data_IF_656110482466
#
_entry.id   IF_656110482466
#
_cell.length_a   1.000
_cell.length_b   1.000
_cell.length_c   1.000
_cell.angle_alpha   90.00
_cell.angle_beta   90.00
_cell.angle_gamma   90.00
#
_symmetry.space_group_name_H-M   'P 1'
#
loop_
_entity.id
_entity.type
_entity.pdbx_description
1 polymer ?
#
# COMPACT_ATOMS: atom_id res chain seq x y z
N UNK A 1 19.49 -32.60 -1.44
CA UNK A 1 19.42 -31.34 -2.00
C UNK A 1 18.52 -30.42 -1.10
N UNK A 2 18.93 -29.14 -1.33
CA UNK A 2 18.13 -27.94 -0.62
C UNK A 2 16.89 -27.66 -1.11
N UNK A 3 15.83 -27.91 -0.75
CA UNK A 3 14.69 -27.33 -0.46
C UNK A 3 14.63 -25.78 -0.66
N UNK A 4 13.68 -25.71 -1.55
CA UNK A 4 13.10 -24.15 -1.49
C UNK A 4 12.81 -23.17 0.10
N UNK A 5 12.37 -24.22 -0.01
CA UNK A 5 11.95 -23.38 1.76
C UNK A 5 12.67 -23.52 2.69
N UNK A 6 14.29 -24.34 2.38
CA UNK A 6 15.54 -24.46 3.29
C UNK A 6 16.36 -23.03 2.78
N UNK A 7 16.22 -23.07 1.21
CA UNK A 7 17.02 -21.42 0.98
C UNK A 7 16.37 -20.28 1.66
N UNK A 8 14.84 -20.13 1.91
CA UNK A 8 14.04 -18.92 2.27
C UNK A 8 14.20 -18.92 3.45
N UNK A 9 14.10 -19.36 4.63
CA UNK A 9 14.62 -19.96 5.76
C UNK A 9 16.14 -19.42 6.22
N UNK A 10 17.19 -19.46 5.53
CA UNK A 10 18.38 -19.44 5.12
C UNK A 10 18.36 -18.24 5.29
N UNK A 11 18.25 -17.57 3.85
CA UNK A 11 17.84 -16.30 3.25
C UNK A 11 17.49 -15.15 4.52
N UNK A 12 16.32 -15.28 5.67
CA UNK A 12 15.37 -14.81 6.21
C UNK A 12 16.45 -15.13 7.43
N UNK A 13 17.06 -15.96 7.94
CA UNK A 13 17.98 -15.80 9.40
C UNK A 13 19.30 -15.15 8.85
N UNK A 14 20.18 -14.98 7.70
CA UNK A 14 20.79 -14.56 7.07
C UNK A 14 20.51 -12.56 7.84
N UNK A 15 19.28 -12.61 6.56
CA UNK A 15 18.94 -11.15 6.68
C UNK A 15 18.80 -10.92 8.36
N UNK A 16 18.23 -11.39 9.32
CA UNK A 16 18.13 -11.23 10.48
C UNK A 16 19.82 -11.03 11.27
N UNK A 17 20.41 -11.88 10.94
CA UNK A 17 21.59 -11.64 11.35
C UNK A 17 22.13 -10.70 11.56
N UNK A 18 21.85 -10.16 9.73
CA UNK A 18 22.85 -9.25 9.32
C UNK A 18 22.43 -7.87 9.82
N UNK A 19 21.07 -7.84 10.00
CA UNK A 19 20.74 -6.07 10.46
C UNK A 19 20.91 -6.47 11.91
N UNK A 20 21.05 -7.34 13.04
CA UNK A 20 21.37 -7.22 14.22
C UNK A 20 22.94 -6.88 14.25
N UNK A 21 23.60 -7.35 13.82
CA UNK A 21 24.76 -7.11 13.79
C UNK A 21 25.66 -5.33 13.28
N UNK A 22 24.18 -5.18 12.33
CA UNK A 22 24.76 -3.57 11.53
C UNK A 22 24.19 -2.64 12.39
N UNK A 23 22.97 -2.83 13.43
CA UNK A 23 22.04 -2.36 14.04
C UNK A 23 22.99 -1.21 14.55
N UNK A 24 23.62 -0.72 15.29
CA UNK A 24 24.85 -0.34 15.95
C UNK A 24 25.51 0.68 14.70
N UNK A 25 25.54 0.68 13.13
CA UNK A 25 26.48 1.14 12.08
C UNK A 25 24.72 1.75 11.80
N UNK A 26 24.27 1.12 11.38
CA UNK A 26 23.10 1.81 10.73
C UNK A 26 22.34 2.84 11.29
N UNK A 27 22.11 2.42 12.98
CA UNK A 27 21.63 3.72 13.21
C UNK A 27 22.26 4.79 13.79
N UNK A 28 23.40 4.82 13.14
CA UNK A 28 23.99 6.49 13.23
C UNK A 28 23.72 6.98 12.24
N UNK A 29 23.64 6.39 11.12
CA UNK A 29 23.37 7.37 10.00
C UNK A 29 21.94 8.03 9.90
N UNK A 30 22.24 9.04 8.90
CA UNK A 30 20.68 10.15 9.53
C UNK A 30 19.52 9.05 8.14
N UNK A 31 19.88 8.48 7.26
CA UNK A 31 18.78 7.91 6.21
C UNK A 31 18.46 6.69 6.43
N UNK A 32 18.74 5.98 7.36
CA UNK A 32 19.10 4.43 7.82
C UNK A 32 18.13 4.52 9.24
N UNK A 33 17.39 3.51 9.84
CA UNK A 33 17.33 3.14 11.11
C UNK A 33 16.88 1.66 11.04
N UNK A 34 17.36 0.69 12.11
CA UNK A 34 16.65 -0.86 12.12
C UNK A 34 15.78 -1.11 13.26
N UNK A 35 14.40 -1.23 12.68
CA UNK A 35 13.23 -1.79 13.26
C UNK A 35 13.23 -3.16 13.68
N UNK A 36 13.66 -3.54 14.81
CA UNK A 36 13.54 -5.00 15.00
C UNK A 36 14.16 -5.75 13.05
N UNK A 37 13.27 -6.70 12.72
CA UNK A 37 13.69 -7.56 11.71
C UNK A 37 13.97 -6.47 10.66
N UNK A 38 13.17 -4.97 10.65
CA UNK A 38 13.02 -4.67 9.48
C UNK A 38 14.22 -3.36 8.73
N UNK A 39 14.44 -2.67 7.78
CA UNK A 39 15.46 -1.94 7.56
C UNK A 39 14.30 -0.41 7.12
N UNK A 40 14.56 0.56 7.57
CA UNK A 40 13.51 1.52 7.56
C UNK A 40 14.85 2.55 6.59
N UNK A 41 14.28 3.00 5.20
CA UNK A 41 15.34 3.84 4.58
C UNK A 41 14.01 5.40 4.98
N UNK A 42 14.62 6.57 5.71
CA UNK A 42 14.61 7.79 5.36
C UNK A 42 15.34 8.78 4.32
N UNK A 43 14.24 8.94 3.64
CA UNK A 43 14.96 9.97 2.78
C UNK A 43 13.78 11.60 3.37
N UNK A 44 14.94 12.22 3.75
CA UNK A 44 15.05 13.84 4.20
C UNK A 44 15.30 14.74 3.32
N UNK A 45 14.64 15.77 2.60
CA UNK A 45 15.62 16.86 2.42
C UNK A 45 15.51 17.47 1.16
N UNK A 46 14.28 16.60 -0.13
CA UNK A 46 14.01 17.64 -1.11
C UNK A 46 13.08 17.04 -1.66
N UNK A 47 11.44 18.02 -1.72
CA UNK A 47 10.72 16.89 -2.61
C UNK A 47 9.79 18.45 -3.86
N UNK A 48 10.50 18.62 -4.46
CA UNK A 48 10.33 19.51 -5.69
C UNK A 48 9.07 18.95 -6.39
N UNK A 49 9.21 17.58 -6.67
CA UNK A 49 7.98 17.47 -7.34
C UNK A 49 6.95 17.08 -6.72
N UNK A 50 7.14 16.47 -5.32
CA UNK A 50 5.51 16.83 -4.13
C UNK A 50 5.07 17.76 -3.65
N UNK A 51 6.09 19.11 -4.18
CA UNK A 51 5.43 20.15 -4.07
C UNK A 51 4.77 21.02 -4.99
N UNK A 52 5.43 20.01 -6.73
CA UNK A 52 4.66 21.11 -7.56
C UNK A 52 3.56 19.72 -7.80
N UNK A 53 3.53 18.74 -7.94
CA UNK A 53 2.23 17.82 -8.00
C UNK A 53 0.80 18.30 -6.99
N UNK A 54 1.49 18.78 -5.45
CA UNK A 54 0.94 19.39 -4.86
C UNK A 54 0.01 20.71 -5.08
N UNK A 55 0.97 21.48 -5.66
CA UNK A 55 0.37 22.84 -6.38
C UNK A 55 -0.94 22.77 -7.59
N UNK A 56 -1.28 21.60 -8.04
CA UNK A 56 -1.60 21.76 -9.10
C UNK A 56 -3.47 21.65 -8.68
N UNK A 57 -4.14 21.74 -9.41
CA UNK A 57 -5.70 22.16 -9.53
C UNK A 57 -6.16 20.92 -9.35
N UNK A 58 -5.47 19.76 -10.07
CA UNK A 58 -6.04 18.13 -9.71
C UNK A 58 -6.10 17.80 -8.79
N UNK A 59 -4.75 18.31 -7.66
CA UNK A 59 -4.79 17.56 -6.09
C UNK A 59 -6.01 18.45 -5.11
N UNK A 60 -6.26 19.11 -5.58
CA UNK A 60 -7.57 19.83 -4.54
C UNK A 60 -8.61 19.12 -4.99
N UNK A 61 -8.98 18.71 -6.10
CA UNK A 61 -10.37 17.79 -6.96
C UNK A 61 -10.07 16.31 -6.23
N UNK A 62 -8.97 16.08 -6.43
CA UNK A 62 -8.47 14.45 -6.10
C UNK A 62 -8.83 14.68 -4.08
N UNK A 63 -8.54 15.71 -3.63
CA UNK A 63 -8.42 16.01 -1.96
C UNK A 63 -10.10 16.06 -1.71
N UNK A 64 -11.10 16.11 -2.22
CA UNK A 64 -12.48 16.33 -2.36
C UNK A 64 -12.84 14.82 -2.48
N UNK A 65 -13.09 14.43 -4.16
CA UNK A 65 -13.46 12.78 -4.45
C UNK A 65 -13.15 11.71 -3.81
N UNK A 66 -11.50 11.75 -3.33
CA UNK A 66 -11.11 10.72 -2.95
C UNK A 66 -11.83 9.95 -1.26
N UNK A 67 -12.78 11.17 -0.42
CA UNK A 67 -13.86 10.85 0.71
C UNK A 67 -15.04 10.04 0.37
N UNK A 68 -15.38 10.91 -0.75
CA UNK A 68 -16.49 9.65 -1.48
C UNK A 68 -16.28 8.56 -2.66
N UNK A 69 -15.19 8.23 -2.63
CA UNK A 69 -14.68 7.07 -3.68
C UNK A 69 -14.54 5.92 -2.35
N UNK A 70 -13.74 6.50 -1.39
CA UNK A 70 -13.33 5.57 0.12
C UNK A 70 -14.82 4.68 0.89
N UNK A 71 -15.90 5.90 0.48
CA UNK A 71 -17.47 5.27 1.01
C UNK A 71 -17.87 5.25 0.47
N UNK A 72 -17.97 5.57 -0.97
CA UNK A 72 -18.72 4.47 -1.80
C UNK A 72 -17.83 3.20 -2.32
N UNK A 73 -16.46 2.75 -1.92
CA UNK A 73 -16.43 0.99 -2.01
C UNK A 73 -16.89 0.86 -0.67
N UNK A 74 -16.90 1.75 0.64
CA UNK A 74 -17.30 0.25 1.49
C UNK A 74 -18.54 0.31 2.04
N UNK A 75 -19.36 1.04 1.67
CA UNK A 75 -20.90 1.28 1.20
C UNK A 75 -21.01 -0.26 0.27
N UNK A 76 -20.16 -0.14 -0.62
CA UNK A 76 -20.18 -1.38 -1.62
C UNK A 76 -19.73 -2.46 -1.26
N UNK A 77 -18.47 -2.35 -0.34
CA UNK A 77 -18.79 -3.62 0.17
C UNK A 77 -19.49 -4.14 1.13
N UNK A 78 -19.18 -3.42 2.04
CA UNK A 78 -20.67 -3.99 3.41
C UNK A 78 -22.01 -4.26 2.16
N UNK A 79 -22.33 -3.64 1.07
CA UNK A 79 -23.83 -4.44 0.95
C UNK A 79 -23.40 -6.17 -0.01
N UNK A 80 -21.99 -5.97 -0.95
CA UNK A 80 -21.58 -7.12 -1.33
C UNK A 80 -21.17 -8.65 -0.33
N UNK A 81 -20.80 -8.29 1.06
CA UNK A 81 -20.42 -8.82 2.14
C UNK A 81 -21.92 -9.65 2.86
N UNK A 82 -22.98 -8.43 2.59
CA UNK A 82 -24.16 -8.79 3.11
C UNK A 82 -24.62 -9.56 2.13
N UNK A 83 -25.22 -9.70 0.93
CA UNK A 83 -25.06 -10.26 -0.18
C UNK A 83 -24.90 -11.60 -0.44
N UNK A 84 -22.96 -11.95 -0.10
CA UNK A 84 -22.55 -12.92 -0.26
C UNK A 84 -23.08 -14.29 0.98
N UNK A 85 -23.28 -13.24 2.35
CA UNK A 85 -24.21 -13.74 3.55
C UNK A 85 -25.66 -14.78 3.11
N UNK A 86 -25.74 -13.90 2.39
CA UNK A 86 -27.08 -14.06 1.70
C UNK A 86 -27.77 -15.52 1.10
N UNK A 87 -26.08 -15.46 0.13
CA UNK A 87 -26.08 -16.44 -0.61
C UNK A 87 -25.84 -17.73 -0.32
N UNK A 88 -24.62 -17.27 0.81
CA UNK A 88 -24.28 -18.35 1.58
C UNK A 88 -25.40 -19.48 2.20
N UNK A 89 -26.10 -19.23 2.60
CA UNK A 89 -27.42 -19.48 3.36
C UNK A 89 -28.06 -20.67 2.54
N UNK A 90 -28.39 -20.80 1.30
CA UNK A 90 -28.59 -21.12 0.17
C UNK A 90 -27.52 -21.88 -0.35
N UNK A 91 -26.81 -22.60 -0.64
CA UNK A 91 -25.81 -23.05 -0.67
C UNK A 91 -25.58 -24.49 -0.13
N UNK A 92 -25.75 -25.79 -0.26
CA UNK A 92 -25.43 -26.85 0.49
C UNK A 92 -24.38 -27.20 0.45
N UNK A 93 -23.31 -27.32 -0.15
CA UNK A 93 -22.24 -27.74 -0.48
C UNK A 93 -21.01 -26.43 0.10
N UNK A 94 -20.43 -26.05 1.37
CA UNK A 94 -19.81 -25.10 1.09
C UNK A 94 -18.22 -26.10 1.29
N UNK A 95 -17.38 -25.61 -0.05
CA UNK A 95 -16.07 -25.89 -0.25
C UNK A 95 -15.60 -24.71 -0.12
N UNK A 96 -15.12 -24.48 0.92
CA UNK A 96 -13.95 -23.73 1.58
C UNK A 96 -12.57 -23.63 0.91
N UNK A 97 -12.26 -22.66 0.52
CA UNK A 97 -10.74 -22.73 -0.28
C UNK A 97 -9.94 -22.65 0.94
N UNK A 98 -8.57 -23.08 0.49
CA UNK A 98 -7.56 -23.42 1.72
C UNK A 98 -6.84 -21.78 2.18
N UNK A 99 -6.47 -21.83 3.09
CA UNK A 99 -6.01 -20.40 3.89
C UNK A 99 -5.09 -20.04 2.97
N UNK A 100 -4.53 -20.52 2.11
CA UNK A 100 -3.42 -19.77 1.23
C UNK A 100 -3.94 -18.99 0.00
N UNK A 101 -5.68 -19.20 -0.36
CA UNK A 101 -6.27 -18.61 -0.94
C UNK A 101 -6.42 -17.08 -0.68
N UNK A 102 -7.57 -17.50 0.60
CA UNK A 102 -8.02 -16.16 1.37
C UNK A 102 -6.66 -15.17 1.50
N UNK A 103 -5.44 -15.44 1.38
CA UNK A 103 -4.23 -14.23 1.69
C UNK A 103 -3.97 -14.26 0.58
N UNK A 104 -3.91 -12.81 0.37
CA UNK A 104 -3.49 -11.86 -0.83
C UNK A 104 -2.50 -11.35 -0.56
N UNK A 105 -1.06 -12.41 -0.80
CA UNK A 105 0.12 -12.44 -1.06
C UNK A 105 0.78 -13.35 -1.84
N UNK A 106 1.76 -12.73 -2.47
CA UNK A 106 2.00 -13.14 -3.95
C UNK A 106 3.27 -14.75 -3.73
N UNK A 107 2.82 -15.61 -4.20
CA UNK A 107 3.90 -16.57 -3.78
C UNK A 107 3.14 -17.50 -2.99
N UNK A 108 2.22 -16.97 -2.53
CA UNK A 108 1.34 -17.91 -1.21
C UNK A 108 0.13 -17.68 -2.08
N UNK A 109 -0.85 -17.19 -2.21
CA UNK A 109 -1.92 -17.55 -3.02
C UNK A 109 -1.32 -17.76 -4.78
N UNK A 110 -1.62 -19.30 -5.21
CA UNK A 110 -1.59 -19.40 -6.14
C UNK A 110 -1.57 -18.86 -7.75
N UNK A 111 -2.85 -17.73 -7.63
CA UNK A 111 -3.41 -16.99 -8.35
C UNK A 111 -2.49 -15.43 -8.79
N UNK A 112 -1.32 -15.27 -7.74
CA UNK A 112 -0.37 -14.39 -7.43
C UNK A 112 0.42 -14.45 -8.28
N UNK A 113 1.11 -14.27 -8.81
CA UNK A 113 2.85 -14.54 -9.56
C UNK A 113 3.67 -14.09 -8.04
N UNK A 114 4.57 -14.66 -7.85
CA UNK A 114 5.63 -13.87 -6.91
C UNK A 114 5.99 -12.08 -7.30
N UNK A 115 6.27 -12.76 -8.76
CA UNK A 115 7.14 -11.45 -9.22
C UNK A 115 6.43 -10.06 -9.44
N UNK A 116 5.34 -10.74 -10.27
CA UNK A 116 4.51 -9.17 -10.95
C UNK A 116 3.56 -8.97 -9.25
N UNK A 117 3.44 -9.88 -8.62
CA UNK A 117 2.61 -9.78 -7.89
C UNK A 117 3.29 -8.68 -6.65
N UNK A 118 4.79 -8.92 -6.84
CA UNK A 118 5.41 -8.39 -5.34
C UNK A 118 5.84 -6.88 -6.04
N UNK A 119 5.96 -6.80 -7.59
CA UNK A 119 5.87 -5.28 -8.03
C UNK A 119 5.01 -4.86 -7.89
N UNK A 120 3.54 -5.40 -8.10
CA UNK A 120 2.41 -4.46 -7.91
C UNK A 120 1.75 -3.99 -6.81
N UNK A 121 2.28 -4.74 -5.45
CA UNK A 121 2.28 -4.14 -3.70
C UNK A 121 3.00 -3.39 -3.93
N UNK A 122 4.21 -3.04 -3.96
CA UNK A 122 5.37 -2.31 -3.87
C UNK A 122 4.87 -1.29 -4.29
N UNK A 123 4.46 -0.92 -5.77
CA UNK A 123 4.02 -0.10 -6.82
C UNK A 123 2.87 0.22 -5.89
N UNK A 124 1.80 -0.05 -5.51
CA UNK A 124 0.20 0.45 -4.54
C UNK A 124 1.04 1.25 -3.24
N UNK A 125 1.61 0.22 -2.56
CA UNK A 125 2.11 0.83 -1.83
C UNK A 125 2.84 1.97 -1.51
N UNK A 126 3.74 2.38 -2.74
CA UNK A 126 4.50 3.60 -3.10
C UNK A 126 3.70 4.45 -3.08
N UNK A 127 2.58 4.50 -4.11
CA UNK A 127 1.58 5.45 -4.60
C UNK A 127 0.54 5.99 -3.53
N UNK A 128 0.42 5.04 -2.72
CA UNK A 128 -1.26 5.34 -1.54
C UNK A 128 -0.31 5.96 -0.51
N UNK A 129 0.99 6.19 -0.26
CA UNK A 129 1.86 6.96 0.64
C UNK A 129 1.71 8.18 0.19
N UNK A 130 2.41 8.42 -1.16
CA UNK A 130 2.61 9.47 -1.92
C UNK A 130 1.50 10.32 -2.16
N UNK A 131 -0.44 9.64 -2.19
CA UNK A 131 -1.05 10.85 -2.69
C UNK A 131 -1.56 10.94 -0.57
N UNK A 132 -1.28 9.95 0.52
CA UNK A 132 -1.45 10.46 1.63
C UNK A 132 -0.08 12.61 1.53
N UNK A 133 0.64 12.03 1.09
CA UNK A 133 1.69 13.20 1.11
C UNK A 133 1.59 14.39 0.27
N UNK A 134 0.92 13.92 -0.73
CA UNK A 134 0.67 15.26 -1.82
C UNK A 134 -0.84 15.74 -1.11
N UNK A 135 -1.63 15.43 -0.82
CA UNK A 135 -2.54 15.11 -0.19
C UNK A 135 -2.90 16.68 1.25
N UNK A 136 -1.63 16.30 1.90
CA UNK A 136 -1.04 16.67 3.13
C UNK A 136 -0.61 18.14 2.60
N UNK A 137 0.07 18.18 2.04
CA UNK A 137 1.17 19.33 0.97
C UNK A 137 -0.14 19.98 0.63
N UNK A 138 -1.12 19.63 -0.07
CA UNK A 138 -1.74 20.49 -0.89
C UNK A 138 -2.49 21.40 0.33
N UNK A 139 -2.91 20.84 1.41
CA UNK A 139 -3.90 21.49 2.40
C UNK A 139 -2.81 21.93 3.22
N UNK A 140 -1.46 22.55 2.97
CA UNK A 140 -0.62 23.40 3.66
C UNK A 140 0.45 22.46 5.05
N UNK A 141 -0.30 21.26 4.98
CA UNK A 141 0.23 20.51 6.22
C UNK A 141 2.29 20.36 5.46
N UNK A 142 2.90 20.37 6.50
CA UNK A 142 4.18 19.66 6.63
C UNK A 142 4.69 18.26 6.43
N UNK A 143 5.51 17.32 5.60
CA UNK A 143 5.55 16.58 5.48
C UNK A 143 6.88 16.10 5.74
N UNK A 144 7.30 15.56 6.75
CA UNK A 144 8.40 15.58 7.50
C UNK A 144 9.39 14.66 7.08
N UNK A 145 9.05 13.27 6.12
CA UNK A 145 9.83 11.94 5.90
C UNK A 145 9.55 11.45 4.90
N UNK A 146 9.81 10.72 3.55
CA UNK A 146 9.33 9.72 2.85
C UNK A 146 10.20 8.60 3.03
N UNK A 147 9.85 7.39 3.28
CA UNK A 147 10.87 6.54 2.92
C UNK A 147 10.40 5.14 2.62
N UNK A 148 11.15 4.06 2.75
CA UNK A 148 10.64 2.96 2.61
C UNK A 148 10.94 1.76 3.85
N UNK A 149 10.26 1.13 3.93
CA UNK A 149 10.37 0.12 4.97
C UNK A 149 10.58 -1.64 4.21
N UNK A 150 11.60 -1.74 4.55
CA UNK A 150 12.45 -3.07 3.76
C UNK A 150 12.33 -4.48 4.77
N UNK A 151 12.04 -5.25 4.72
CA UNK A 151 12.75 -6.67 5.38
C UNK A 151 13.65 -7.20 4.14
N UNK A 152 13.42 -8.21 3.47
CA UNK A 152 14.55 -8.69 2.35
C UNK A 152 13.97 -7.83 0.90
N UNK A 153 12.74 -7.73 0.61
CA UNK A 153 12.36 -6.88 -0.32
C UNK A 153 11.50 -5.95 0.35
N UNK A 154 11.05 -4.55 -0.03
CA UNK A 154 10.44 -3.23 -0.01
C UNK A 154 8.85 -4.19 0.42
N UNK A 155 8.58 -3.95 1.61
CA UNK A 155 7.46 -3.96 2.41
C UNK A 155 6.41 -2.99 2.64
N UNK A 156 7.30 -1.96 2.56
CA UNK A 156 6.55 -0.32 2.72
C UNK A 156 7.10 0.53 2.49
N UNK A 157 6.25 1.57 2.05
CA UNK A 157 6.54 3.29 1.77
C UNK A 157 6.18 3.51 2.63
N UNK A 158 6.38 5.05 3.23
CA UNK A 158 5.82 6.10 4.08
C UNK A 158 5.70 7.09 3.82
N UNK A 159 4.69 7.95 4.20
CA UNK A 159 5.03 10.06 3.65
C UNK A 159 4.54 10.26 5.09
N UNK A 160 5.35 10.63 5.95
CA UNK A 160 4.93 10.99 7.23
C UNK A 160 4.62 12.27 7.42
N UNK A 161 3.20 13.10 7.62
CA UNK A 161 3.11 14.23 7.97
C UNK A 161 2.98 14.64 9.26
N UNK A 162 3.44 15.57 9.75
CA UNK A 162 4.07 16.11 10.95
C UNK A 162 2.45 15.48 11.93
N UNK A 163 2.93 14.76 13.14
CA UNK A 163 1.82 14.36 13.56
C UNK A 163 0.79 15.75 14.77
N UNK A 164 1.87 16.61 14.98
CA UNK A 164 1.08 18.07 16.10
C UNK A 164 0.18 18.41 14.71
N UNK A 165 0.89 18.89 13.69
CA UNK A 165 0.03 19.43 12.66
C UNK A 165 -0.89 18.53 11.97
N UNK A 166 -1.25 17.57 11.59
CA UNK A 166 -2.31 16.48 11.65
C UNK A 166 -3.02 16.58 12.92
N UNK A 167 -2.64 16.83 14.09
CA UNK A 167 -3.70 16.80 15.53
C UNK A 167 -4.27 18.55 15.03
N UNK A 168 -3.45 19.40 14.90
CA UNK A 168 -3.98 20.60 14.55
C UNK A 168 -4.77 21.12 13.59
N UNK A 169 -4.98 20.11 12.31
CA UNK A 169 -5.41 20.45 11.39
C UNK A 169 -7.16 20.37 11.45
N UNK A 170 -8.00 20.96 10.47
CA UNK A 170 -9.35 20.93 10.06
C UNK A 170 -9.78 19.45 10.16
N UNK A 171 -11.02 18.78 10.78
CA UNK A 171 -11.13 17.67 10.76
C UNK A 171 -11.66 17.53 9.42
N UNK A 172 -12.17 17.68 8.67
CA UNK A 172 -12.62 17.83 6.95
C UNK A 172 -10.88 17.86 6.51
N UNK A 173 -9.54 17.80 6.32
CA UNK A 173 -8.98 17.62 5.81
C UNK A 173 -8.15 16.94 6.10
N UNK A 174 -8.13 16.03 7.52
CA UNK A 174 -7.64 15.24 7.82
C UNK A 174 -8.77 13.68 7.58
N UNK A 175 -9.97 14.26 7.37
CA UNK A 175 -10.30 12.60 6.36
C UNK A 175 -10.08 12.75 4.83
N UNK A 176 -9.63 13.88 4.78
CA UNK A 176 -9.52 13.73 3.13
C UNK A 176 -7.96 13.45 3.31
N UNK A 177 -6.69 13.38 3.72
CA UNK A 177 -5.51 12.72 3.60
C UNK A 177 -6.34 11.30 4.19
N UNK A 178 -6.17 11.15 5.09
CA UNK A 178 -6.80 9.52 5.15
C UNK A 178 -7.52 8.52 4.17
N UNK A 179 -7.88 9.70 3.52
CA UNK A 179 -8.47 8.82 2.30
C UNK A 179 -8.14 9.12 0.94
N UNK A 180 -7.22 9.90 1.05
CA UNK A 180 -6.19 9.77 -0.64
C UNK A 180 -5.38 8.64 -0.51
N UNK A 181 -4.25 7.85 -0.11
CA UNK A 181 -3.81 6.38 -0.44
C UNK A 181 -4.83 5.24 -0.63
N UNK A 182 -6.36 5.16 0.18
CA UNK A 182 -7.00 4.13 -0.28
C UNK A 182 -7.72 4.47 -1.82
N UNK A 183 -7.84 5.98 -1.81
CA UNK A 183 -8.77 6.02 -2.83
C UNK A 183 -7.84 5.97 -4.51
N UNK A 184 -6.57 6.08 -4.36
CA UNK A 184 -5.80 5.74 -5.28
C UNK A 184 -5.31 4.47 -5.69
N UNK A 185 -5.62 3.56 -4.82
CA UNK A 185 -5.78 2.00 -5.14
C UNK A 185 -6.83 1.97 -6.01
N UNK A 186 -7.88 2.42 -5.09
CA UNK A 186 -9.26 1.65 -6.01
C UNK A 186 -8.99 2.08 -7.19
N UNK A 187 -8.91 3.75 -7.28
CA UNK A 187 -8.96 4.11 -8.77
C UNK A 187 -7.76 3.62 -9.76
N UNK A 188 -6.54 3.36 -9.70
CA UNK A 188 -6.00 2.08 -10.34
C UNK A 188 -6.15 0.70 -10.53
N UNK A 189 -6.86 -0.05 -9.54
CA UNK A 189 -7.67 -0.96 -9.13
C UNK A 189 -8.39 -0.70 -10.45
N UNK A 190 -9.63 -0.18 -10.88
CA UNK A 190 -10.50 0.25 -11.69
C UNK A 190 -10.29 0.46 -13.15
N UNK A 191 -9.10 1.15 -13.28
CA UNK A 191 -8.36 1.70 -14.35
C UNK A 191 -7.96 0.40 -14.63
N UNK A 192 -6.70 -0.88 -13.77
CA UNK A 192 -6.55 -1.41 -14.13
C UNK A 192 -7.36 -2.86 -15.08
N UNK A 193 -8.29 -3.19 -13.77
CA UNK A 193 -9.86 -3.74 -14.25
C UNK A 193 -10.34 -3.71 -15.66
N UNK A 194 -10.78 -2.65 -15.89
CA UNK A 194 -11.25 -2.07 -17.25
C UNK A 194 -10.69 -2.04 -18.54
N UNK A 195 -9.17 -1.53 -17.96
CA UNK A 195 -8.26 -2.23 -19.17
C UNK A 195 -7.80 -3.37 -19.59
N UNK A 196 -8.27 -4.36 -18.62
CA UNK A 196 -8.41 -5.93 -18.65
C UNK A 196 -9.07 -6.68 -19.64
N UNK A 197 -10.01 -5.87 -19.13
CA UNK A 197 -11.87 -6.20 -19.75
C UNK A 197 -11.56 -5.90 -21.21
N UNK A 198 -11.09 -4.48 -21.35
CA UNK A 198 -10.95 -4.23 -22.78
C UNK A 198 -9.95 -5.04 -23.73
N UNK A 199 -8.90 -5.53 -23.08
CA UNK A 199 -7.96 -6.34 -23.59
C UNK A 199 -8.39 -7.13 -23.96
N UNK A 200 -9.22 -8.17 -23.08
CA UNK A 200 -9.45 -9.63 -23.23
C UNK A 200 -10.94 -9.41 -23.88
N UNK A 201 -11.66 -8.84 -24.14
CA UNK A 201 -12.40 -8.66 -25.34
C UNK A 201 -12.87 -8.96 -26.74
N UNK A 202 -11.63 -8.74 -27.53
CA UNK A 202 -11.19 -9.36 -28.59
C UNK A 202 -11.13 -10.91 -28.43
N UNK A 203 -10.56 -11.70 -27.27
CA UNK A 203 -10.49 -12.34 -27.47
C UNK A 203 -12.09 -13.99 -27.14
N UNK A 204 -12.93 -13.22 -27.18
CA UNK A 204 -14.39 -13.71 -26.75
C UNK A 204 -15.32 -13.74 -27.84
N UNK A 205 -14.46 -13.69 -29.30
CA UNK A 205 -15.25 -14.44 -30.78
C UNK A 205 -14.54 -15.23 -31.36
#
# INVERSE_FOLDING_TARGET
>A
MISGLEIAILAIIAWIAILTASAGRIGKTKNFQVYGPFLMFKAVKNRGVLDRVSRANGSKIFSKISVAIVLAFLIGGIVLLLYESYLATQIKEVVSPPLSEYLVLPGINKDIPLLYGTVALVFSVVIHELMHGITARKHGLPVSSVGALFFIIPIGAFVEPGPEAMMAADPVVRRRIFAAGPSINIIIALISFLILVFLLMPSVH
#
